data_IF_570820110180
#
_entry.id   IF_570820110180
#
_cell.length_a   1.000
_cell.length_b   1.000
_cell.length_c   1.000
_cell.angle_alpha   90.00
_cell.angle_beta   90.00
_cell.angle_gamma   90.00
#
_symmetry.space_group_name_H-M   'P 1'
#
loop_
_entity.id
_entity.type
_entity.pdbx_description
1 polymer ?
#
# COMPACT_ATOMS: atom_id res chain seq x y z
N UNK A 1 36.21 -33.24 35.75
CA UNK A 1 38.17 -33.06 35.02
C UNK A 1 37.47 -31.63 35.65
N UNK A 2 38.51 -31.14 36.53
CA UNK A 2 39.48 -30.13 36.77
C UNK A 2 39.37 -29.00 35.97
N UNK A 3 39.18 -27.81 36.35
CA UNK A 3 40.47 -26.83 36.98
C UNK A 3 40.69 -25.57 36.06
N UNK A 4 40.96 -24.48 36.69
CA UNK A 4 42.04 -24.23 37.85
C UNK A 4 42.14 -22.64 37.22
N UNK A 5 41.86 -21.76 38.27
CA UNK A 5 42.73 -20.57 39.00
C UNK A 5 43.16 -19.47 38.92
N UNK A 6 42.65 -18.65 39.39
CA UNK A 6 43.78 -17.48 39.69
C UNK A 6 44.01 -16.14 39.00
N UNK A 7 43.20 -14.99 39.44
CA UNK A 7 44.30 -13.94 40.15
C UNK A 7 44.88 -12.74 39.57
N UNK A 8 45.87 -12.09 39.34
CA UNK A 8 45.49 -10.80 40.52
C UNK A 8 45.49 -9.59 40.08
N UNK A 9 44.76 -8.90 41.02
CA UNK A 9 44.91 -7.73 41.32
C UNK A 9 45.86 -7.18 40.91
N UNK A 10 45.85 -5.38 40.89
CA UNK A 10 45.84 -4.17 41.82
C UNK A 10 45.88 -2.99 41.36
N UNK A 11 44.78 -1.95 42.13
CA UNK A 11 44.99 -0.24 42.21
C UNK A 11 45.90 0.08 41.56
N UNK A 12 44.92 1.75 41.00
CA UNK A 12 44.16 2.26 42.08
C UNK A 12 44.19 4.12 42.06
N UNK A 13 42.94 4.21 43.05
CA UNK A 13 42.90 5.38 44.09
C UNK A 13 43.28 6.82 43.04
N UNK A 14 42.05 8.35 43.44
CA UNK A 14 41.37 8.71 44.29
C UNK A 14 40.14 9.48 43.51
N UNK A 15 39.34 9.46 44.65
CA UNK A 15 38.81 10.71 44.83
C UNK A 15 38.29 12.02 44.73
N UNK A 16 36.83 12.55 44.39
CA UNK A 16 36.29 13.53 45.82
C UNK A 16 35.35 13.37 45.75
N UNK A 17 34.33 13.37 47.04
CA UNK A 17 32.99 14.16 46.96
C UNK A 17 33.38 14.77 47.93
N UNK A 18 31.88 16.02 48.41
CA UNK A 18 30.77 15.45 49.16
C UNK A 18 29.50 16.35 48.96
N UNK A 19 28.36 15.62 49.19
CA UNK A 19 27.97 14.90 50.37
C UNK A 19 27.27 16.58 50.53
N UNK A 20 25.72 16.36 50.87
CA UNK A 20 24.80 16.62 52.07
C UNK A 20 23.47 16.76 51.95
N UNK A 21 22.55 15.76 52.92
CA UNK A 21 21.55 15.19 52.55
C UNK A 21 20.28 16.06 53.80
N UNK A 22 19.40 15.97 53.57
CA UNK A 22 18.59 17.05 54.27
C UNK A 22 17.65 16.81 55.66
N UNK A 23 16.78 17.36 56.51
CA UNK A 23 15.88 16.97 57.29
C UNK A 23 14.40 17.34 57.35
N UNK A 24 13.52 16.27 57.68
CA UNK A 24 11.98 16.67 57.57
C UNK A 24 11.52 17.61 58.36
N UNK A 25 10.07 17.41 57.96
CA UNK A 25 8.84 17.53 59.25
C UNK A 25 7.67 17.63 58.59
N UNK A 26 6.79 16.57 59.03
CA UNK A 26 5.43 16.98 59.06
C UNK A 26 4.18 17.14 58.08
N UNK A 27 3.27 16.48 58.06
CA UNK A 27 1.47 16.85 57.20
C UNK A 27 1.07 16.66 58.53
N UNK A 28 -0.66 16.28 58.13
CA UNK A 28 -1.61 16.27 56.82
C UNK A 28 -3.03 16.54 57.64
N UNK A 29 -3.43 16.96 56.66
CA UNK A 29 -5.40 16.69 56.71
C UNK A 29 -6.16 17.15 55.98
N UNK A 30 -7.02 16.15 54.96
CA UNK A 30 -8.24 15.72 54.76
C UNK A 30 -9.09 16.07 54.51
N UNK A 31 -9.96 15.60 52.89
CA UNK A 31 -10.88 15.61 52.58
C UNK A 31 -11.95 15.72 53.19
N UNK A 32 -13.55 15.66 53.00
CA UNK A 32 -14.40 16.15 51.81
C UNK A 32 -15.60 16.98 51.85
N UNK A 33 -16.56 17.01 50.67
CA UNK A 33 -17.80 17.61 50.82
C UNK A 33 -18.07 18.97 51.18
N UNK A 34 -19.09 19.55 50.37
CA UNK A 34 -20.69 19.27 49.98
C UNK A 34 -21.43 20.41 49.05
N UNK A 35 -22.98 20.23 48.62
CA UNK A 35 -23.97 20.79 47.88
C UNK A 35 -24.05 21.58 46.68
N UNK A 36 -25.06 21.43 46.00
CA UNK A 36 -25.46 22.65 45.70
C UNK A 36 -25.18 22.92 43.60
N UNK A 37 -26.18 22.20 42.41
CA UNK A 37 -27.46 21.94 42.23
C UNK A 37 -27.93 22.91 41.10
N UNK A 38 -28.59 22.58 39.87
CA UNK A 38 -29.27 23.56 39.14
C UNK A 38 -29.11 23.76 38.14
N UNK A 39 -29.46 23.16 36.70
CA UNK A 39 -29.72 23.43 35.48
C UNK A 39 -30.74 24.32 35.57
N UNK A 40 -31.95 24.79 34.73
CA UNK A 40 -31.39 25.53 33.34
C UNK A 40 -32.39 26.65 33.14
N UNK A 41 -32.44 27.34 31.86
CA UNK A 41 -33.54 28.13 31.52
C UNK A 41 -32.83 29.58 31.30
N UNK A 42 -32.90 30.31 30.22
CA UNK A 42 -34.19 30.26 29.28
C UNK A 42 -33.70 31.25 27.66
N UNK A 43 -34.67 31.36 26.69
CA UNK A 43 -34.17 31.92 25.34
C UNK A 43 -33.88 33.10 25.43
N UNK A 44 -33.42 33.79 24.24
CA UNK A 44 -34.17 34.63 23.03
C UNK A 44 -33.00 35.26 21.85
N UNK A 45 -33.93 35.08 21.03
CA UNK A 45 -33.58 35.75 19.66
C UNK A 45 -32.93 37.04 19.56
N UNK A 46 -32.17 37.22 18.60
CA UNK A 46 -31.95 38.77 17.80
C UNK A 46 -31.31 38.65 16.71
N UNK A 47 -31.39 38.55 15.58
CA UNK A 47 -30.78 38.89 14.01
C UNK A 47 -31.09 40.65 13.99
N UNK A 48 -29.92 41.11 13.15
CA UNK A 48 -29.86 42.51 12.44
C UNK A 48 -28.77 42.66 12.01
N UNK A 49 -27.95 42.62 11.08
CA UNK A 49 -27.81 43.00 9.73
C UNK A 49 -27.14 44.55 9.80
N UNK A 50 -26.38 44.62 8.59
CA UNK A 50 -26.06 46.06 7.79
C UNK A 50 -24.91 46.88 8.73
N UNK A 51 -23.67 47.65 8.16
CA UNK A 51 -23.73 47.55 6.59
C UNK A 51 -22.14 48.48 6.50
N UNK A 52 -21.66 48.17 5.28
CA UNK A 52 -20.58 49.55 4.94
C UNK A 52 -19.62 50.22 5.72
N UNK A 53 -18.51 50.61 4.95
CA UNK A 53 -17.70 50.56 3.74
C UNK A 53 -16.38 50.78 3.73
N UNK A 54 -15.69 50.14 3.16
CA UNK A 54 -14.89 50.80 1.48
C UNK A 54 -13.83 51.66 1.43
N UNK A 55 -12.67 51.31 0.59
CA UNK A 55 -12.01 52.39 -0.41
C UNK A 55 -10.85 51.20 -0.54
N UNK A 56 -10.83 51.00 -1.69
CA UNK A 56 -10.40 51.39 -3.13
C UNK A 56 -8.77 51.89 -3.13
N UNK A 57 -8.15 51.19 -3.69
CA UNK A 57 -7.77 51.25 -5.19
C UNK A 57 -6.68 50.71 -6.81
N UNK A 58 -7.26 50.27 -7.43
CA UNK A 58 -7.00 50.57 -8.51
C UNK A 58 -5.68 50.90 -9.09
N UNK A 59 -5.57 50.11 -10.95
CA UNK A 59 -4.97 50.84 -11.76
C UNK A 59 -4.55 49.48 -12.89
N UNK A 60 -5.49 49.37 -13.86
CA UNK A 60 -5.48 49.76 -14.96
C UNK A 60 -3.74 49.50 -15.82
N UNK A 61 -4.04 48.35 -16.92
CA UNK A 61 -4.61 48.41 -18.59
C UNK A 61 -3.49 49.16 -19.15
N UNK A 62 -2.39 48.29 -20.00
CA UNK A 62 -2.08 48.17 -21.67
C UNK A 62 -2.56 47.64 -22.46
N UNK A 63 -3.41 48.00 -23.86
CA UNK A 63 -3.89 47.59 -24.82
C UNK A 63 -2.32 47.11 -26.01
N UNK A 64 -1.94 46.23 -26.59
CA UNK A 64 -1.74 45.87 -27.99
C UNK A 64 -2.30 44.36 -28.56
N UNK A 65 -2.54 44.41 -29.65
CA UNK A 65 -3.26 43.07 -30.60
C UNK A 65 -2.31 42.59 -31.49
N UNK A 66 -2.29 41.30 -31.65
CA UNK A 66 -2.29 40.95 -33.11
C UNK A 66 -2.76 39.09 -33.38
N UNK A 67 -2.69 38.85 -34.26
CA UNK A 67 -3.99 37.75 -34.91
C UNK A 67 -2.95 36.10 -34.94
N UNK A 68 -3.50 34.97 -34.26
CA UNK A 68 -4.35 34.42 -35.26
C UNK A 68 -4.22 32.62 -35.15
N UNK A 69 -5.54 31.54 -35.29
CA UNK A 69 -5.38 30.22 -35.29
C UNK A 69 -5.46 29.82 -34.00
N UNK A 70 -6.63 29.16 -33.47
CA UNK A 70 -7.58 28.53 -34.17
C UNK A 70 -7.39 27.16 -33.40
N UNK A 71 -8.79 26.93 -32.62
CA UNK A 71 -9.11 25.41 -32.88
C UNK A 71 -10.47 25.48 -31.41
N UNK A 72 -11.23 25.05 -31.92
CA UNK A 72 -12.75 25.03 -31.13
C UNK A 72 -12.77 24.02 -30.20
N UNK A 73 -13.15 24.62 -28.28
CA UNK A 73 -13.44 23.56 -27.46
C UNK A 73 -15.11 24.26 -27.26
N UNK A 74 -15.93 23.86 -27.67
CA UNK A 74 -17.52 23.97 -26.90
C UNK A 74 -17.71 24.35 -25.76
N UNK A 75 -17.57 25.71 -24.91
CA UNK A 75 -18.69 25.72 -23.56
C UNK A 75 -19.78 24.98 -23.40
N UNK A 76 -19.95 24.50 -22.53
CA UNK A 76 -21.28 24.35 -21.76
C UNK A 76 -21.94 25.97 -21.18
N UNK A 77 -23.05 26.15 -22.10
CA UNK A 77 -24.16 26.70 -21.40
C UNK A 77 -25.20 25.87 -21.19
N UNK A 78 -25.69 26.36 -20.13
CA UNK A 78 -26.96 25.96 -19.43
C UNK A 78 -28.32 25.94 -20.26
N UNK A 79 -28.61 25.14 -20.23
CA UNK A 79 -30.60 24.53 -20.37
C UNK A 79 -31.30 24.11 -19.06
N UNK A 80 -32.52 24.97 -19.09
CA UNK A 80 -33.13 24.79 -17.84
C UNK A 80 -34.05 23.45 -17.97
N UNK A 81 -33.98 23.12 -16.67
CA UNK A 81 -34.85 22.10 -16.59
C UNK A 81 -36.45 22.25 -16.60
N UNK A 82 -37.11 22.04 -17.33
CA UNK A 82 -38.53 22.32 -18.38
C UNK A 82 -39.19 21.82 -19.17
N UNK A 83 -38.54 20.52 -19.66
CA UNK A 83 -38.90 19.47 -20.98
C UNK A 83 -38.78 18.40 -21.10
N UNK A 84 -38.92 17.59 -20.00
CA UNK A 84 -38.58 16.32 -20.08
C UNK A 84 -39.90 15.40 -18.87
N UNK A 85 -41.13 16.15 -19.05
CA UNK A 85 -42.26 15.43 -18.81
C UNK A 85 -43.68 15.13 -19.10
N UNK A 86 -43.22 14.95 -20.48
CA UNK A 86 -44.44 14.65 -21.02
C UNK A 86 -44.12 13.60 -22.47
N UNK A 87 -43.32 12.97 -22.53
CA UNK A 87 -42.79 11.87 -23.50
C UNK A 87 -42.86 10.39 -22.73
N UNK A 88 -43.50 9.95 -21.33
CA UNK A 88 -43.94 9.24 -20.90
C UNK A 88 -45.72 8.25 -20.74
N UNK A 89 -45.82 9.01 -21.83
CA UNK A 89 -47.52 8.57 -21.65
C UNK A 89 -48.30 8.05 -23.07
N UNK A 90 -47.21 7.36 -23.90
CA UNK A 90 -48.17 6.49 -25.28
C UNK A 90 -47.08 5.35 -25.37
N UNK A 91 -46.78 4.21 -24.58
CA UNK A 91 -46.43 3.40 -24.87
C UNK A 91 -46.71 2.38 -23.78
N UNK A 92 -48.01 2.30 -23.91
CA UNK A 92 -48.35 0.85 -23.09
C UNK A 92 -50.06 0.73 -23.43
N UNK A 93 -50.27 0.09 -24.88
CA UNK A 93 -51.61 -0.63 -25.68
C UNK A 93 -50.89 -1.88 -25.97
N UNK A 94 -49.91 -2.89 -26.24
CA UNK A 94 -50.33 -4.16 -26.47
C UNK A 94 -48.95 -5.52 -26.09
N UNK A 95 -49.54 -5.95 -25.33
CA UNK A 95 -49.04 -6.98 -24.84
C UNK A 95 -50.16 -8.23 -23.95
N UNK A 96 -50.87 -8.14 -24.26
CA UNK A 96 -51.71 -9.80 -23.73
C UNK A 96 -51.62 -10.92 -24.52
N UNK A 97 -50.60 -11.75 -23.76
CA UNK A 97 -51.66 -13.28 -23.98
C UNK A 97 -50.29 -14.30 -23.17
N UNK A 98 -51.05 -14.80 -22.22
CA UNK A 98 -50.70 -16.12 -21.62
C UNK A 98 -49.27 -15.99 -21.00
N UNK A 99 -49.43 -15.97 -19.47
CA UNK A 99 -49.22 -17.05 -18.60
C UNK A 99 -50.24 -17.44 -17.65
N UNK A 100 -50.43 -18.51 -17.26
CA UNK A 100 -51.29 -19.04 -16.93
C UNK A 100 -51.11 -19.79 -15.93
N UNK A 101 -51.20 -18.67 -14.36
CA UNK A 101 -51.17 -19.17 -13.06
C UNK A 101 -52.05 -20.16 -12.40
N UNK A 102 -51.37 -21.31 -12.08
CA UNK A 102 -51.63 -22.26 -11.74
C UNK A 102 -52.00 -22.37 -10.53
N UNK A 103 -53.54 -21.72 -9.84
CA UNK A 103 -53.89 -22.06 -8.35
C UNK A 103 -53.52 -23.17 -7.77
N UNK A 104 -52.92 -23.20 -6.66
CA UNK A 104 -52.80 -24.68 -6.22
C UNK A 104 -54.15 -24.30 -4.49
N UNK A 105 -54.97 -24.24 -4.82
CA UNK A 105 -56.10 -24.65 -3.83
C UNK A 105 -55.99 -26.03 -3.14
N UNK A 106 -55.19 -25.55 -1.76
CA UNK A 106 -55.17 -26.74 -0.68
C UNK A 106 -56.60 -26.66 0.22
N UNK A 107 -57.17 -27.25 -0.44
CA UNK A 107 -58.42 -28.54 0.29
C UNK A 107 -57.60 -29.42 0.82
N UNK A 108 -57.62 -29.24 2.03
CA UNK A 108 -57.81 -30.46 3.17
C UNK A 108 -58.94 -31.02 3.13
N UNK A 109 -58.83 -32.73 3.08
CA UNK A 109 -59.28 -33.82 3.10
C UNK A 109 -58.68 -34.72 3.94
N UNK A 110 -58.98 -35.02 5.24
CA UNK A 110 -58.09 -36.31 5.68
C UNK A 110 -59.20 -37.81 4.85
N UNK A 111 -57.52 -38.48 4.81
CA UNK A 111 -58.25 -40.07 4.94
C UNK A 111 -56.74 -40.84 4.76
N UNK A 112 -56.90 -42.23 6.11
CA UNK A 112 -55.71 -42.49 6.35
C UNK A 112 -55.73 -43.61 5.16
N UNK A 113 -54.45 -44.28 4.57
CA UNK A 113 -54.76 -45.27 4.21
C UNK A 113 -53.04 -46.12 4.30
N UNK A 114 -52.58 -46.52 4.74
CA UNK A 114 -51.12 -47.13 4.94
C UNK A 114 -51.15 -48.50 3.86
N UNK A 115 -49.59 -47.93 3.07
CA UNK A 115 -48.68 -48.94 2.41
C UNK A 115 -47.34 -48.76 2.76
N UNK A 116 -46.85 -49.52 3.24
CA UNK A 116 -45.49 -49.84 3.21
C UNK A 116 -45.13 -50.46 2.12
N UNK A 117 -44.15 -50.31 1.01
CA UNK A 117 -43.19 -50.65 0.70
C UNK A 117 -42.03 -51.11 0.63
N UNK A 118 -41.85 -52.37 0.77
CA UNK A 118 -40.63 -52.57 0.99
C UNK A 118 -39.73 -53.14 -0.42
N UNK A 119 -38.88 -52.87 -0.72
CA UNK A 119 -38.07 -52.87 -2.08
C UNK A 119 -36.95 -53.84 -1.87
N UNK A 120 -36.77 -55.42 -1.47
CA UNK A 120 -35.80 -56.01 -1.67
C UNK A 120 -35.36 -55.91 -3.11
N UNK A 121 -34.34 -55.97 -2.93
CA UNK A 121 -33.02 -55.75 -4.02
C UNK A 121 -32.54 -57.10 -4.23
N UNK A 122 -32.62 -58.06 -5.60
CA UNK A 122 -31.65 -59.28 -5.46
C UNK A 122 -30.72 -59.35 -6.74
N UNK A 123 -29.81 -60.22 -6.50
CA UNK A 123 -28.46 -59.66 -6.53
C UNK A 123 -28.21 -59.72 -8.40
N UNK A 124 -27.03 -59.00 -8.93
CA UNK A 124 -26.52 -59.25 -10.26
C UNK A 124 -25.62 -60.74 -10.10
N UNK A 125 -26.13 -61.29 -10.81
CA UNK A 125 -24.68 -62.33 -11.52
C UNK A 125 -24.52 -62.56 -12.79
N UNK A 126 -23.12 -62.59 -12.74
CA UNK A 126 -22.49 -62.69 -13.90
C UNK A 126 -22.37 -63.56 -14.78
N UNK A 127 -22.51 -63.47 -16.05
CA UNK A 127 -22.10 -64.63 -17.07
C UNK A 127 -22.14 -63.78 -18.29
N UNK A 128 -20.59 -63.65 -18.77
CA UNK A 128 -19.77 -63.34 -19.93
C UNK A 128 -19.43 -64.27 -20.52
N UNK A 129 -18.89 -64.36 -22.14
CA UNK A 129 -19.86 -63.72 -23.43
C UNK A 129 -19.64 -65.08 -24.29
N UNK A 130 -20.59 -65.19 -25.37
CA UNK A 130 -20.17 -65.91 -27.07
C UNK A 130 -21.03 -66.10 -27.82
N UNK A 131 -21.20 -65.23 -29.12
CA UNK A 131 -21.02 -65.78 -30.27
C UNK A 131 -22.51 -66.49 -30.41
N UNK A 132 -23.13 -66.18 -31.64
CA UNK A 132 -24.38 -66.88 -32.50
C UNK A 132 -24.87 -65.79 -33.12
N UNK A 133 -24.18 -65.61 -34.55
CA UNK A 133 -24.59 -66.19 -35.63
C UNK A 133 -26.17 -65.12 -36.01
N UNK A 134 -25.68 -64.58 -37.66
CA UNK A 134 -26.36 -64.33 -38.38
C UNK A 134 -27.82 -65.33 -38.80
N UNK A 135 -28.84 -65.29 -38.69
CA UNK A 135 -29.56 -66.41 -39.25
C UNK A 135 -30.91 -65.71 -40.18
N UNK A 136 -30.88 -65.51 -41.36
CA UNK A 136 -31.56 -65.20 -42.17
C UNK A 136 -32.46 -66.10 -42.68
N UNK A 137 -33.89 -66.07 -41.98
CA UNK A 137 -34.64 -67.20 -42.17
C UNK A 137 -36.41 -66.07 -42.73
N UNK A 138 -36.46 -66.47 -44.34
CA UNK A 138 -37.48 -66.38 -44.81
C UNK A 138 -38.72 -65.56 -45.27
N UNK A 139 -38.64 -64.90 -45.85
CA UNK A 139 -39.75 -64.17 -46.01
C UNK A 139 -40.88 -65.20 -47.10
N UNK A 140 -42.01 -65.64 -46.51
CA UNK A 140 -42.64 -66.26 -46.73
C UNK A 140 -44.17 -65.47 -47.70
N UNK A 141 -44.16 -65.21 -49.19
CA UNK A 141 -44.86 -64.72 -49.85
C UNK A 141 -46.34 -64.73 -50.17
N UNK A 142 -46.83 -64.18 -49.39
CA UNK A 142 -48.74 -64.63 -49.59
C UNK A 142 -49.60 -62.64 -49.67
N UNK A 143 -49.54 -63.13 -51.12
CA UNK A 143 -50.59 -62.83 -51.79
C UNK A 143 -51.25 -61.42 -51.92
N UNK A 144 -51.21 -60.73 -53.22
CA UNK A 144 -52.08 -59.66 -53.31
C UNK A 144 -53.38 -59.69 -53.04
N UNK A 145 -54.14 -58.40 -52.52
CA UNK A 145 -55.22 -57.93 -52.31
C UNK A 145 -56.36 -57.89 -53.03
N UNK A 146 -57.48 -57.72 -53.15
CA UNK A 146 -58.08 -56.68 -51.77
C UNK A 146 -59.37 -57.00 -50.99
N UNK A 147 -59.52 -56.38 -49.99
CA UNK A 147 -61.01 -55.78 -49.34
C UNK A 147 -61.51 -55.29 -47.97
N UNK A 148 -60.91 -53.78 -47.84
CA UNK A 148 -61.58 -53.20 -47.22
C UNK A 148 -61.94 -53.76 -45.87
N UNK A 149 -61.63 -53.55 -44.58
CA UNK A 149 -61.47 -53.66 -43.42
C UNK A 149 -60.85 -53.21 -42.37
N UNK A 150 -59.29 -52.95 -42.27
CA UNK A 150 -58.46 -52.71 -41.31
C UNK A 150 -57.29 -51.84 -41.92
N UNK A 151 -58.17 -50.34 -42.72
CA UNK A 151 -57.41 -49.56 -42.90
C UNK A 151 -57.19 -48.59 -41.77
N UNK A 152 -57.89 -48.83 -40.69
CA UNK A 152 -57.99 -48.17 -39.51
C UNK A 152 -56.47 -48.44 -38.42
N UNK A 153 -56.44 -50.47 -38.49
CA UNK A 153 -55.61 -50.53 -37.90
C UNK A 153 -54.10 -50.46 -38.54
N UNK A 154 -53.75 -50.47 -39.81
CA UNK A 154 -52.79 -49.93 -40.14
C UNK A 154 -52.54 -49.19 -39.27
N UNK A 155 -53.17 -48.10 -39.94
CA UNK A 155 -52.69 -46.61 -40.14
C UNK A 155 -52.19 -45.74 -38.60
N UNK A 156 -53.15 -46.70 -37.66
CA UNK A 156 -53.23 -46.68 -36.01
C UNK A 156 -51.96 -46.64 -35.60
N UNK A 157 -51.26 -48.17 -36.22
CA UNK A 157 -49.87 -48.99 -36.08
C UNK A 157 -49.38 -48.04 -36.27
N UNK A 158 -48.99 -47.71 -37.42
CA UNK A 158 -48.24 -46.44 -38.14
C UNK A 158 -48.12 -45.66 -37.57
N UNK A 159 -48.52 -45.13 -37.07
CA UNK A 159 -48.54 -43.61 -35.64
C UNK A 159 -48.06 -44.49 -34.67
N UNK A 160 -48.26 -45.12 -34.37
CA UNK A 160 -47.82 -45.66 -33.23
C UNK A 160 -46.10 -45.74 -33.25
N UNK A 161 -46.02 -46.42 -34.34
CA UNK A 161 -44.54 -46.36 -34.66
C UNK A 161 -43.85 -45.73 -34.90
N UNK A 162 -44.22 -44.71 -35.69
CA UNK A 162 -43.74 -43.20 -35.92
C UNK A 162 -43.91 -42.19 -34.71
N UNK A 163 -44.75 -42.35 -33.39
CA UNK A 163 -44.36 -41.81 -32.26
C UNK A 163 -43.46 -42.46 -30.95
N UNK A 164 -43.39 -43.79 -31.21
CA UNK A 164 -42.59 -44.54 -30.82
C UNK A 164 -40.73 -44.08 -31.81
N UNK A 165 -41.04 -44.02 -32.47
CA UNK A 165 -39.39 -43.82 -33.27
C UNK A 165 -39.36 -42.29 -32.56
N UNK A 166 -40.25 -41.00 -32.46
CA UNK A 166 -40.01 -39.82 -32.10
C UNK A 166 -39.58 -40.14 -30.76
N UNK A 167 -40.05 -40.71 -29.90
CA UNK A 167 -39.75 -40.63 -28.46
C UNK A 167 -38.23 -41.48 -28.05
N UNK A 168 -38.53 -42.39 -28.82
CA UNK A 168 -36.42 -43.30 -29.05
C UNK A 168 -35.44 -41.97 -29.57
N UNK A 169 -35.81 -40.88 -30.53
CA UNK A 169 -34.97 -40.36 -31.13
C UNK A 169 -34.82 -39.02 -29.80
N UNK A 170 -36.28 -38.62 -29.37
CA UNK A 170 -36.21 -37.64 -28.02
C UNK A 170 -34.83 -38.26 -27.17
N UNK A 171 -35.48 -39.61 -26.56
CA UNK A 171 -34.19 -40.53 -25.61
C UNK A 171 -33.02 -39.89 -25.78
N UNK A 172 -32.69 -40.24 -26.99
CA UNK A 172 -31.24 -40.46 -27.75
C UNK A 172 -30.49 -39.14 -27.87
N UNK A 173 -31.39 -38.18 -28.26
CA UNK A 173 -31.24 -36.51 -27.99
C UNK A 173 -30.35 -36.21 -26.47
N UNK A 174 -31.44 -36.76 -25.54
CA UNK A 174 -31.28 -36.53 -24.10
C UNK A 174 -30.26 -37.18 -23.74
N UNK A 175 -30.29 -38.39 -23.78
CA UNK A 175 -29.07 -39.47 -24.04
C UNK A 175 -27.60 -38.58 -23.66
N UNK A 176 -27.29 -38.09 -25.56
CA UNK A 176 -26.35 -37.31 -25.87
C UNK A 176 -26.11 -36.22 -24.91
N UNK A 177 -26.94 -35.62 -25.34
CA UNK A 177 -26.93 -34.13 -24.37
C UNK A 177 -26.63 -34.50 -22.38
N UNK A 178 -26.86 -35.53 -22.03
CA UNK A 178 -26.22 -36.02 -20.61
C UNK A 178 -24.48 -36.49 -20.62
N UNK A 179 -24.48 -37.61 -21.53
CA UNK A 179 -22.75 -38.15 -22.25
C UNK A 179 -21.99 -36.48 -22.42
N UNK A 180 -22.32 -35.67 -23.26
CA UNK A 180 -21.73 -34.72 -23.48
C UNK A 180 -21.88 -33.76 -22.24
N UNK A 181 -22.86 -33.03 -21.22
CA UNK A 181 -22.36 -32.68 -20.27
C UNK A 181 -21.51 -33.73 -19.37
N UNK A 182 -21.45 -34.90 -19.47
CA UNK A 182 -20.49 -35.69 -18.11
C UNK A 182 -19.04 -35.48 -19.53
N UNK A 183 -18.69 -35.52 -20.08
CA UNK A 183 -17.59 -35.28 -20.77
C UNK A 183 -17.11 -34.13 -20.68
N UNK A 184 -18.13 -33.02 -20.63
CA UNK A 184 -18.03 -31.17 -20.45
C UNK A 184 -17.25 -31.56 -18.84
N UNK A 185 -17.95 -32.37 -18.09
CA UNK A 185 -17.89 -32.14 -16.69
C UNK A 185 -16.30 -32.85 -16.10
N UNK A 186 -16.00 -33.84 -16.72
CA UNK A 186 -14.35 -34.38 -16.44
C UNK A 186 -13.60 -33.93 -17.58
N UNK A 187 -13.99 -33.07 -18.13
CA UNK A 187 -12.59 -32.59 -19.40
C UNK A 187 -12.29 -30.83 -18.93
N UNK A 188 -13.75 -30.66 -17.85
CA UNK A 188 -13.17 -29.66 -16.57
C UNK A 188 -12.60 -29.67 -15.81
N UNK A 189 -12.98 -31.23 -14.69
CA UNK A 189 -12.29 -31.45 -13.94
C UNK A 189 -10.79 -31.55 -14.36
N UNK A 190 -10.43 -32.23 -15.38
CA UNK A 190 -9.00 -32.66 -16.02
C UNK A 190 -8.63 -32.01 -16.32
N UNK A 191 -8.78 -30.46 -16.71
CA UNK A 191 -8.72 -29.16 -17.10
C UNK A 191 -8.00 -28.18 -15.89
N UNK A 192 -8.41 -28.07 -14.90
CA UNK A 192 -8.35 -27.92 -13.55
C UNK A 192 -7.74 -28.29 -12.70
N UNK A 193 -7.84 -29.11 -12.46
CA UNK A 193 -7.86 -30.22 -11.12
C UNK A 193 -6.21 -31.01 -11.56
N UNK A 194 -5.56 -31.23 -12.59
CA UNK A 194 -4.80 -32.10 -12.82
C UNK A 194 -3.42 -31.80 -11.91
N UNK A 195 -3.15 -30.14 -10.99
CA UNK A 195 -2.21 -29.93 -10.46
C UNK A 195 -2.77 -30.22 -9.07
N UNK A 196 -3.70 -30.39 -8.31
CA UNK A 196 -4.36 -30.80 -7.08
C UNK A 196 -4.70 -32.02 -7.21
N UNK A 197 -5.28 -32.99 -7.62
CA UNK A 197 -5.27 -34.29 -7.52
C UNK A 197 -4.91 -35.24 -8.59
N UNK A 198 -3.60 -35.15 -7.57
CA UNK A 198 -2.59 -36.60 -7.71
C UNK A 198 -3.67 -37.63 -7.03
N UNK A 199 -4.43 -38.59 -7.69
CA UNK A 199 -4.82 -40.06 -7.10
C UNK A 199 -4.83 -39.71 -5.39
N UNK A 200 -5.54 -39.45 -4.85
CA UNK A 200 -5.72 -39.79 -3.81
C UNK A 200 -5.78 -41.25 -3.65
N UNK A 201 -5.12 -42.26 -2.73
CA UNK A 201 -5.00 -43.78 -2.87
C UNK A 201 -6.64 -43.65 -2.91
N UNK A 202 -7.47 -45.05 -3.45
CA UNK A 202 -8.72 -45.71 -3.24
C UNK A 202 -9.30 -45.34 -1.61
N UNK A 203 -8.32 -45.89 -0.83
CA UNK A 203 -8.37 -45.76 0.84
C UNK A 203 -9.03 -44.92 1.36
N UNK A 204 -8.54 -43.50 0.62
CA UNK A 204 -8.05 -41.96 1.17
C UNK A 204 -9.40 -41.38 0.43
N UNK A 205 -10.28 -41.94 -0.85
CA UNK A 205 -11.40 -41.22 -1.12
C UNK A 205 -12.64 -42.42 -0.36
N UNK A 206 -12.28 -43.39 0.07
CA UNK A 206 -13.46 -44.37 0.58
C UNK A 206 -13.43 -43.58 2.24
N UNK A 207 -12.65 -43.15 2.74
CA UNK A 207 -12.73 -42.34 3.89
C UNK A 207 -12.96 -41.81 3.99
N UNK A 208 -13.19 -40.63 3.02
CA UNK A 208 -13.67 -39.05 3.21
C UNK A 208 -15.36 -39.79 2.51
N UNK A 209 -15.11 -40.52 1.99
CA UNK A 209 -16.82 -40.63 1.70
C UNK A 209 -17.31 -41.79 2.95
N UNK A 210 -16.47 -41.97 3.89
CA UNK A 210 -17.11 -43.06 4.81
C UNK A 210 -17.51 -41.46 6.46
N UNK A 211 -16.40 -40.58 6.47
CA UNK A 211 -16.79 -39.58 6.91
C UNK A 211 -18.25 -38.62 6.64
N UNK A 212 -18.29 -38.42 5.03
CA UNK A 212 -19.66 -38.01 4.60
C UNK A 212 -21.01 -38.17 4.87
N UNK A 213 -20.40 -39.61 4.93
CA UNK A 213 -21.93 -40.67 5.52
C UNK A 213 -22.07 -40.76 7.12
N UNK A 214 -21.12 -40.50 7.63
CA UNK A 214 -21.07 -40.14 9.32
C UNK A 214 -21.94 -39.12 9.40
N UNK A 215 -21.54 -37.70 8.66
CA UNK A 215 -22.03 -36.35 8.90
C UNK A 215 -23.17 -36.69 8.18
N UNK A 216 -23.48 -37.18 7.27
CA UNK A 216 -24.88 -37.60 6.80
C UNK A 216 -26.16 -37.92 7.90
N UNK A 217 -25.26 -39.07 8.59
CA UNK A 217 -26.13 -39.71 9.47
C UNK A 217 -26.31 -39.31 11.06
N UNK A 218 -25.35 -38.35 11.56
CA UNK A 218 -25.45 -37.31 12.38
C UNK A 218 -26.36 -36.50 12.60
N UNK A 219 -26.51 -35.59 10.87
CA UNK A 219 -27.26 -34.86 10.71
C UNK A 219 -28.96 -34.94 10.83
N UNK A 220 -28.89 -35.97 10.07
CA UNK A 220 -30.08 -36.98 10.31
C UNK A 220 -30.67 -37.31 11.28
N UNK A 221 -29.76 -37.95 12.35
CA UNK A 221 -30.01 -37.92 13.56
C UNK A 221 -30.80 -36.41 14.15
N UNK A 222 -30.05 -36.06 13.92
CA UNK A 222 -30.69 -34.21 14.49
C UNK A 222 -31.35 -33.67 14.03
N UNK A 223 -31.75 -34.21 12.89
CA UNK A 223 -33.39 -33.47 12.46
C UNK A 223 -34.29 -34.46 12.98
N UNK A 224 -34.58 -35.70 12.87
CA UNK A 224 -35.49 -36.31 13.53
C UNK A 224 -35.73 -36.23 15.47
N UNK A 225 -34.57 -35.98 16.06
CA UNK A 225 -34.12 -35.49 17.35
C UNK A 225 -35.20 -34.08 17.52
N UNK A 226 -34.89 -32.97 16.75
CA UNK A 226 -35.18 -31.21 16.47
C UNK A 226 -36.45 -31.80 16.19
N UNK A 227 -37.01 -32.50 15.10
CA UNK A 227 -38.40 -32.77 14.56
C UNK A 227 -39.12 -33.08 15.99
N UNK A 228 -38.77 -34.52 16.60
CA UNK A 228 -39.41 -34.55 17.85
C UNK A 228 -39.54 -33.93 18.46
N UNK A 229 -39.30 -33.09 18.94
CA UNK A 229 -38.75 -31.93 19.99
C UNK A 229 -39.72 -30.86 19.84
N UNK A 230 -39.53 -30.42 18.34
CA UNK A 230 -40.37 -28.94 18.07
C UNK A 230 -42.04 -29.51 17.94
N UNK A 231 -42.46 -31.01 17.72
CA UNK A 231 -43.81 -31.47 17.84
C UNK A 231 -43.89 -31.38 19.06
N UNK A 232 -43.21 -32.54 20.30
CA UNK A 232 -43.92 -32.14 21.61
C UNK A 232 -43.49 -30.93 22.22
N UNK A 233 -43.43 -29.73 21.54
CA UNK A 233 -43.38 -28.76 22.01
C UNK A 233 -44.44 -27.71 21.60
N UNK A 234 -44.64 -28.15 20.07
CA UNK A 234 -46.26 -27.99 19.46
C UNK A 234 -47.25 -28.73 20.17
N UNK A 235 -48.02 -29.85 20.67
CA UNK A 235 -48.50 -30.72 20.92
C UNK A 235 -48.71 -29.84 22.81
N UNK A 236 -48.15 -29.36 23.73
CA UNK A 236 -47.89 -29.09 24.74
C UNK A 236 -48.40 -27.56 24.72
N UNK A 237 -47.89 -26.58 23.54
CA UNK A 237 -48.44 -25.41 23.55
C UNK A 237 -49.91 -25.35 22.91
N UNK A 238 -50.24 -26.32 21.97
CA UNK A 238 -51.79 -26.94 21.91
C UNK A 238 -52.50 -26.77 22.74
N UNK A 239 -52.09 -27.96 23.40
CA UNK A 239 -53.20 -28.48 25.20
C UNK A 239 -53.45 -26.89 25.80
N UNK A 240 -52.33 -26.33 26.12
CA UNK A 240 -52.05 -25.19 27.13
C UNK A 240 -53.17 -24.08 26.43
N UNK A 241 -53.19 -24.03 25.17
CA UNK A 241 -53.63 -23.08 24.32
C UNK A 241 -55.63 -23.47 24.33
N UNK A 242 -55.64 -24.56 24.70
CA UNK A 242 -56.96 -25.88 24.59
C UNK A 242 -58.04 -25.03 26.00
N UNK A 243 -56.90 -25.36 26.80
CA UNK A 243 -57.12 -24.84 28.37
C UNK A 243 -57.08 -23.83 28.77
N UNK A 244 -56.90 -22.67 28.24
CA UNK A 244 -56.75 -21.30 28.03
C UNK A 244 -58.18 -21.18 27.61
N UNK A 245 -58.82 -21.44 26.43
CA UNK A 245 -59.87 -20.99 25.52
C UNK A 245 -61.06 -21.95 26.34
N UNK A 246 -60.87 -22.86 27.09
CA UNK A 246 -62.22 -23.53 27.60
C UNK A 246 -62.47 -22.80 28.80
N UNK A 247 -61.01 -22.43 30.14
CA UNK A 247 -61.47 -21.60 30.97
C UNK A 247 -62.00 -20.29 30.70
N UNK A 248 -61.61 -19.74 29.52
CA UNK A 248 -62.27 -18.08 29.15
C UNK A 248 -63.89 -18.86 28.36
N UNK A 249 -63.87 -19.48 27.88
CA UNK A 249 -65.32 -19.66 27.23
C UNK A 249 -66.51 -20.31 28.57
N UNK A 250 -65.43 -20.92 29.47
CA UNK A 250 -66.55 -21.42 30.73
C UNK A 250 -66.61 -20.31 31.69
N UNK A 251 -65.92 -19.09 32.10
CA UNK A 251 -65.84 -17.55 32.73
C UNK A 251 -67.26 -16.51 31.71
N UNK A 252 -66.66 -16.61 30.42
CA UNK A 252 -67.63 -15.93 29.56
C UNK A 252 -69.35 -16.30 30.09
N UNK A 253 -69.33 -17.66 29.82
CA UNK A 253 -71.14 -18.37 29.74
C UNK A 253 -71.56 -18.03 31.09
N UNK A 254 -70.35 -17.93 32.43
CA UNK A 254 -70.63 -17.65 33.63
C UNK A 254 -70.84 -16.10 33.75
N UNK A 255 -70.33 -15.16 32.83
CA UNK A 255 -70.45 -13.87 32.90
C UNK A 255 -72.09 -13.53 31.98
N UNK A 256 -72.50 -13.92 31.21
CA UNK A 256 -73.18 -13.54 30.26
C UNK A 256 -74.88 -14.43 31.16
N UNK A 257 -74.45 -15.50 31.98
CA UNK A 257 -75.67 -15.40 32.37
C UNK A 257 -75.67 -15.09 33.91
N UNK A 258 -74.79 -14.32 34.29
CA UNK A 258 -75.10 -13.16 36.07
C UNK A 258 -75.75 -12.35 35.11
N UNK A 259 -75.18 -11.39 34.08
CA UNK A 259 -75.61 -10.10 32.92
C UNK A 259 -76.71 -10.62 32.44
N UNK A 260 -77.34 -11.72 32.17
CA UNK A 260 -78.87 -11.97 32.25
C UNK A 260 -80.00 -11.80 33.51
N UNK A 261 -79.43 -12.71 34.44
CA UNK A 261 -80.31 -12.92 35.32
C UNK A 261 -80.32 -11.63 36.33
N UNK A 262 -78.90 -10.35 36.49
CA UNK A 262 -78.95 -8.75 36.92
C UNK A 262 -80.17 -8.17 35.95
N UNK A 263 -79.89 -8.28 35.03
CA UNK A 263 -80.80 -7.78 33.87
C UNK A 263 -81.97 -7.89 33.66
N UNK A 264 -82.51 -9.12 34.00
CA UNK A 264 -84.23 -9.63 34.06
C UNK A 264 -84.84 -9.24 35.47
N UNK A 265 -83.69 -9.41 36.54
CA UNK A 265 -84.43 -9.26 38.06
C UNK A 265 -84.85 -7.24 38.05
N UNK A 266 -83.74 -6.49 37.20
CA UNK A 266 -83.88 -5.36 37.34
C UNK A 266 -85.37 -4.87 36.46
N UNK A 267 -85.34 -5.02 34.85
CA UNK A 267 -86.41 -4.68 34.47
C UNK A 267 -87.92 -5.79 34.76
N UNK A 268 -88.17 -6.84 35.62
CA UNK A 268 -89.23 -7.28 35.84
C UNK A 268 -89.93 -6.40 36.99
N UNK A 269 -89.36 -5.55 37.41
CA UNK A 269 -90.41 -4.47 37.90
C UNK A 269 -91.10 -3.62 37.42
N UNK A 270 -90.28 -3.04 36.22
CA UNK A 270 -91.20 -2.14 35.67
C UNK A 270 -91.80 -2.58 34.26
N UNK A 271 -91.37 -3.73 34.09
CA UNK A 271 -92.11 -4.93 32.46
C UNK A 271 -93.20 -5.92 32.64
N UNK A 272 -92.51 -6.00 33.45
CA UNK A 272 -93.21 -7.56 33.77
C UNK A 272 -92.44 -8.61 33.37
N UNK A 273 -91.93 -10.07 34.19
CA UNK A 273 -91.35 -11.34 33.84
C UNK A 273 -90.99 -10.98 32.26
N UNK A 274 -92.10 -11.52 31.42
CA UNK A 274 -91.84 -12.15 30.37
C UNK A 274 -91.26 -11.09 29.31
N UNK A 275 -91.63 -9.66 29.60
CA UNK A 275 -91.72 -8.57 28.50
C UNK A 275 -89.80 -8.22 28.75
N UNK A 276 -89.77 -8.47 30.25
CA UNK A 276 -88.03 -8.46 30.84
C UNK A 276 -86.85 -9.25 29.78
N UNK A 277 -87.31 -10.77 30.04
CA UNK A 277 -86.78 -11.47 29.25
C UNK A 277 -86.81 -11.39 27.92
N UNK A 278 -87.98 -11.74 26.92
CA UNK A 278 -87.85 -11.19 25.44
C UNK A 278 -86.85 -10.07 25.21
N UNK A 279 -86.66 -8.81 25.97
CA UNK A 279 -86.29 -7.74 25.67
C UNK A 279 -84.26 -7.59 26.08
N UNK A 280 -84.19 -8.43 27.12
CA UNK A 280 -82.93 -8.67 27.25
C UNK A 280 -82.58 -9.65 26.27
N UNK A 281 -83.22 -10.39 26.45
CA UNK A 281 -82.61 -11.98 25.29
C UNK A 281 -81.89 -11.30 23.86
N UNK A 282 -83.26 -10.38 23.25
CA UNK A 282 -82.49 -9.64 22.36
C UNK A 282 -81.78 -9.04 22.76
N UNK A 283 -81.21 -7.70 23.43
CA UNK A 283 -80.07 -7.32 23.49
C UNK A 283 -78.89 -7.79 23.35
N UNK A 284 -79.10 -9.46 24.01
CA UNK A 284 -77.53 -10.00 24.21
C UNK A 284 -77.47 -10.63 22.77
N UNK A 285 -78.23 -11.11 22.33
CA UNK A 285 -78.25 -11.49 20.81
C UNK A 285 -77.51 -9.94 19.76
N UNK A 286 -78.05 -9.06 19.74
CA UNK A 286 -77.46 -8.37 19.36
C UNK A 286 -75.95 -7.67 19.60
N UNK A 287 -75.55 -7.82 20.89
CA UNK A 287 -74.50 -8.11 21.47
C UNK A 287 -73.50 -9.06 21.12
N UNK A 288 -73.98 -10.35 21.02
CA UNK A 288 -73.40 -11.56 20.24
C UNK A 288 -73.14 -10.97 18.81
N UNK A 289 -74.19 -10.75 18.02
CA UNK A 289 -73.40 -10.45 17.06
C UNK A 289 -72.44 -9.59 16.61
N UNK A 290 -72.34 -8.22 17.10
CA UNK A 290 -71.50 -7.60 17.43
C UNK A 290 -69.94 -7.82 17.72
N UNK A 291 -69.75 -8.52 18.66
CA UNK A 291 -68.43 -9.59 19.01
C UNK A 291 -68.22 -10.47 18.24
N UNK A 292 -69.18 -11.12 17.85
CA UNK A 292 -68.54 -12.17 16.31
C UNK A 292 -68.33 -11.07 15.54
N UNK A 293 -68.89 -9.85 15.01
CA UNK A 293 -68.36 -8.85 13.86
C UNK A 293 -66.86 -8.38 14.15
N UNK A 294 -66.41 -8.21 15.71
CA UNK A 294 -65.11 -7.90 16.38
C UNK A 294 -63.93 -8.83 15.91
N UNK A 295 -64.83 -9.85 16.37
CA UNK A 295 -63.77 -11.48 16.31
C UNK A 295 -62.95 -11.29 14.96
N UNK A 296 -63.84 -11.60 13.62
CA UNK A 296 -64.03 -11.24 12.60
C UNK A 296 -62.80 -10.35 12.35
N UNK A 297 -63.22 -9.17 12.17
CA UNK A 297 -61.90 -8.00 12.08
C UNK A 297 -60.61 -8.38 13.03
N UNK A 298 -60.76 -8.62 13.80
CA UNK A 298 -59.21 -8.59 15.07
C UNK A 298 -58.75 -9.70 13.74
N UNK A 299 -58.89 -11.15 13.48
CA UNK A 299 -58.21 -12.08 12.99
C UNK A 299 -58.12 -11.58 12.18
N UNK A 300 -59.06 -11.06 10.58
CA UNK A 300 -58.40 -10.11 9.52
C UNK A 300 -57.51 -9.64 9.99
N UNK A 301 -57.06 -8.45 11.01
CA UNK A 301 -55.86 -7.78 11.50
C UNK A 301 -54.84 -8.59 11.54
N UNK A 302 -54.98 -9.52 12.46
CA UNK A 302 -53.81 -10.40 12.69
C UNK A 302 -53.08 -11.01 11.11
N UNK A 303 -53.83 -11.73 10.25
CA UNK A 303 -53.64 -12.19 8.96
C UNK A 303 -52.68 -11.33 8.33
N UNK A 304 -53.39 -10.19 8.20
CA UNK A 304 -52.54 -8.72 7.22
C UNK A 304 -51.18 -8.46 8.22
N UNK A 305 -51.54 -8.17 9.64
CA UNK A 305 -49.96 -7.89 10.37
C UNK A 305 -49.26 -9.57 9.77
N UNK A 306 -49.34 -10.59 9.94
CA UNK A 306 -48.18 -11.49 9.67
C UNK A 306 -48.34 -11.48 8.54
N UNK A 307 -48.97 -11.10 7.41
CA UNK A 307 -48.83 -11.01 5.82
C UNK A 307 -47.23 -9.75 5.47
N UNK A 308 -47.55 -8.75 6.67
CA UNK A 308 -46.81 -7.39 6.53
C UNK A 308 -45.27 -8.17 6.66
N UNK A 309 -45.23 -8.95 7.92
CA UNK A 309 -44.13 -8.92 8.70
C UNK A 309 -43.37 -10.15 7.56
N UNK A 310 -43.73 -11.19 7.02
CA UNK A 310 -43.70 -11.74 5.91
C UNK A 310 -42.97 -11.11 5.00
N UNK A 311 -44.06 -9.77 4.28
CA UNK A 311 -43.43 -9.13 3.36
C UNK A 311 -42.43 -7.89 3.51
N UNK A 312 -41.87 -7.78 4.90
CA UNK A 312 -40.98 -7.19 4.97
C UNK A 312 -39.62 -7.81 5.07
N UNK A 313 -39.65 -9.12 5.77
CA UNK A 313 -38.73 -10.08 5.38
C UNK A 313 -38.15 -10.50 4.62
N UNK A 314 -38.87 -10.77 3.27
CA UNK A 314 -38.56 -11.37 2.07
C UNK A 314 -38.13 -9.52 1.12
N UNK A 315 -38.67 -8.56 1.96
CA UNK A 315 -38.11 -7.24 1.36
C UNK A 315 -36.38 -7.29 1.65
N UNK A 316 -35.91 -7.42 3.26
CA UNK A 316 -34.79 -7.35 3.75
C UNK A 316 -34.07 -8.29 2.63
N UNK A 317 -34.46 -10.02 3.00
CA UNK A 317 -33.57 -10.94 2.45
C UNK A 317 -33.87 -9.99 0.94
N UNK A 318 -34.51 -9.65 0.12
CA UNK A 318 -33.54 -9.29 -1.35
C UNK A 318 -33.17 -8.23 -1.32
N UNK A 319 -33.32 -7.08 -0.15
CA UNK A 319 -32.13 -6.38 -0.10
C UNK A 319 -30.77 -6.95 -0.33
N UNK A 320 -30.55 -7.76 0.71
CA UNK A 320 -29.16 -8.27 1.30
C UNK A 320 -28.74 -9.13 -0.39
N UNK A 321 -29.85 -9.67 -0.99
CA UNK A 321 -29.64 -10.55 -1.85
C UNK A 321 -29.41 -9.60 -3.28
N UNK A 322 -29.46 -8.48 -3.12
CA UNK A 322 -29.69 -7.62 -4.05
C UNK A 322 -28.81 -6.43 -4.38
N UNK A 323 -27.88 -6.30 -3.03
CA UNK A 323 -26.63 -6.28 -3.54
C UNK A 323 -25.65 -6.72 -4.52
N UNK A 324 -25.95 -6.00 -5.73
CA UNK A 324 -25.76 -6.52 -6.92
C UNK A 324 -24.18 -6.82 -7.20
N UNK A 325 -24.10 -8.33 -7.80
CA UNK A 325 -22.90 -8.50 -8.05
C UNK A 325 -22.09 -7.24 -8.37
N UNK A 326 -22.57 -6.51 -9.82
CA UNK A 326 -22.05 -5.17 -9.88
C UNK A 326 -21.61 -4.00 -8.85
N UNK A 327 -22.52 -4.26 -7.96
CA UNK A 327 -22.27 -3.54 -7.14
C UNK A 327 -20.64 -3.60 -6.25
N UNK A 328 -20.95 -4.77 -6.01
CA UNK A 328 -19.83 -5.31 -4.98
C UNK A 328 -18.36 -5.23 -6.07
N UNK A 329 -18.94 -5.66 -6.84
CA UNK A 329 -17.39 -5.52 -7.99
C UNK A 329 -16.65 -4.03 -8.09
N UNK A 330 -17.99 -2.94 -8.15
CA UNK A 330 -17.83 -1.36 -8.36
C UNK A 330 -16.72 -0.85 -7.04
N UNK A 331 -17.12 -1.40 -5.86
CA UNK A 331 -16.81 -1.30 -4.26
C UNK A 331 -15.31 -1.83 -4.05
N UNK A 332 -15.25 -3.03 -4.70
CA UNK A 332 -14.17 -3.74 -4.57
C UNK A 332 -12.68 -2.60 -5.29
N UNK A 333 -13.03 -2.61 -6.84
CA UNK A 333 -12.58 -1.51 -7.70
C UNK A 333 -12.09 -0.07 -7.15
N UNK A 334 -12.96 0.12 -6.17
CA UNK A 334 -13.08 2.20 -6.03
C UNK A 334 -11.87 1.75 -4.70
N UNK A 335 -11.94 0.26 -4.11
CA UNK A 335 -10.76 -0.26 -2.99
C UNK A 335 -9.33 -0.18 -3.69
N UNK A 336 -9.63 -1.13 -4.45
CA UNK A 336 -8.27 -1.33 -5.47
C UNK A 336 -7.76 -0.01 -6.30
N UNK A 337 -8.21 0.63 -6.81
CA UNK A 337 -7.64 2.27 -7.26
C UNK A 337 -7.67 2.90 -6.06
N UNK A 338 -8.17 3.40 -4.76
CA UNK A 338 -7.85 3.35 -3.47
C UNK A 338 -6.66 3.62 -3.13
N UNK A 339 -6.18 2.01 -3.09
CA UNK A 339 -4.77 1.32 -2.62
C UNK A 339 -3.77 1.86 -3.62
N UNK A 340 -4.22 1.93 -5.16
CA UNK A 340 -3.22 2.43 -5.92
C UNK A 340 -2.79 3.50 -6.12
N UNK A 341 -3.77 4.45 -5.37
CA UNK A 341 -3.23 5.64 -5.60
C UNK A 341 -2.21 5.92 -4.49
N UNK A 342 -2.31 5.78 -3.18
CA UNK A 342 -1.83 5.42 -1.90
C UNK A 342 -0.22 5.21 -2.59
N UNK A 343 -0.59 3.83 -3.43
CA UNK A 343 1.13 3.69 -3.59
C UNK A 343 1.77 4.18 -4.57
N UNK A 344 1.27 5.11 -5.78
CA UNK A 344 1.73 6.15 -6.03
C UNK A 344 1.98 7.49 -5.48
N UNK A 345 1.77 7.71 -4.56
CA UNK A 345 1.74 8.78 -3.49
C UNK A 345 2.73 8.41 -3.05
N UNK A 346 3.12 6.98 -2.05
CA UNK A 346 4.32 6.62 -1.38
C UNK A 346 5.31 6.76 -2.35
N UNK A 347 5.21 6.20 -3.53
CA UNK A 347 6.59 6.11 -4.71
C UNK A 347 6.83 7.42 -4.83
N UNK A 348 5.83 8.85 -5.35
CA UNK A 348 5.90 10.16 -5.21
C UNK A 348 6.96 10.65 -4.57
N UNK A 349 6.45 10.52 -3.21
CA UNK A 349 7.56 10.73 -1.81
C UNK A 349 8.81 10.24 -1.73
N UNK A 350 8.98 9.07 -1.82
CA UNK A 350 10.29 9.04 -2.09
C UNK A 350 11.33 9.31 -3.39
N UNK A 351 10.38 8.91 -4.74
CA UNK A 351 10.93 10.11 -5.61
C UNK A 351 11.65 11.58 -5.37
N UNK A 352 10.73 11.81 -4.65
CA UNK A 352 10.81 13.72 -4.04
C UNK A 352 11.98 13.61 -3.19
N UNK A 353 12.07 12.64 -2.37
CA UNK A 353 13.39 12.60 -1.34
C UNK A 353 14.57 11.84 -2.12
N UNK A 354 14.91 11.38 -2.95
CA UNK A 354 15.90 11.13 -3.52
C UNK A 354 16.54 12.73 -4.17
N UNK A 355 15.35 13.31 -5.09
CA UNK A 355 15.70 14.63 -5.85
C UNK A 355 16.42 15.49 -4.62
N UNK A 356 15.99 15.47 -3.62
CA UNK A 356 16.31 16.65 -2.98
C UNK A 356 17.70 15.81 -1.87
N UNK A 357 18.09 14.51 -2.12
CA UNK A 357 19.61 13.81 -1.91
C UNK A 357 20.43 14.13 -3.02
N UNK A 358 20.10 14.08 -4.41
CA UNK A 358 20.83 13.97 -5.88
C UNK A 358 20.82 16.18 -5.41
N UNK A 359 19.96 16.44 -5.32
CA UNK A 359 20.33 18.43 -5.00
C UNK A 359 21.15 18.44 -3.96
N UNK A 360 20.87 18.21 -2.65
CA UNK A 360 21.76 18.73 -1.79
C UNK A 360 23.65 18.27 -1.85
N UNK A 361 23.75 16.46 -2.88
CA UNK A 361 24.80 16.12 -3.19
C UNK A 361 25.47 16.92 -4.28
N UNK A 362 24.61 17.65 -5.75
CA UNK A 362 25.33 18.37 -6.80
C UNK A 362 25.55 19.53 -5.74
N UNK A 363 25.16 20.29 -5.02
CA UNK A 363 25.64 21.61 -4.44
C UNK A 363 26.89 20.97 -3.50
N UNK A 364 26.97 20.12 -2.92
CA UNK A 364 28.02 19.34 -2.54
C UNK A 364 29.50 19.53 -3.44
N UNK A 365 29.09 18.71 -4.34
CA UNK A 365 29.87 18.83 -5.62
C UNK A 365 30.22 20.22 -5.69
N UNK A 366 29.57 21.21 -6.08
CA UNK A 366 29.87 22.81 -6.39
C UNK A 366 30.94 23.54 -5.20
N UNK A 367 30.47 22.85 -4.37
CA UNK A 367 31.43 23.69 -2.92
C UNK A 367 32.95 23.09 -3.19
N UNK A 368 32.75 21.72 -3.35
CA UNK A 368 34.20 20.60 -3.79
C UNK A 368 35.03 21.18 -4.63
N UNK A 369 33.86 21.25 -5.89
CA UNK A 369 34.84 21.74 -7.37
C UNK A 369 35.11 23.34 -7.28
N UNK A 370 34.41 24.17 -6.33
CA UNK A 370 34.97 25.70 -6.15
C UNK A 370 36.36 25.65 -4.72
N UNK A 371 36.26 24.53 -4.20
CA UNK A 371 37.48 25.05 -3.08
C UNK A 371 38.71 24.09 -4.00
N UNK A 372 38.49 22.97 -4.35
CA UNK A 372 39.87 22.48 -5.73
C UNK A 372 40.07 23.53 -6.66
N UNK A 373 39.36 24.21 -7.46
CA UNK A 373 39.71 25.40 -7.88
C UNK A 373 40.64 26.52 -7.27
N UNK A 374 40.24 27.13 -6.14
CA UNK A 374 40.75 27.91 -5.27
C UNK A 374 42.41 27.24 -4.99
N UNK A 375 42.37 26.23 -4.47
CA UNK A 375 43.29 25.34 -3.93
C UNK A 375 44.49 25.17 -5.30
N UNK A 376 44.25 25.24 -6.19
CA UNK A 376 44.63 25.13 -7.47
C UNK A 376 45.24 26.48 -8.22
N UNK A 377 45.07 27.45 -7.84
CA UNK A 377 45.15 28.63 -8.49
C UNK A 377 46.33 28.98 -6.78
N UNK A 378 45.98 28.62 -5.56
CA UNK A 378 47.20 29.19 -4.75
C UNK A 378 48.62 28.26 -4.75
N UNK A 379 48.21 26.88 -5.64
CA UNK A 379 49.35 26.54 -6.02
C UNK A 379 49.74 26.64 -6.75
N UNK A 380 49.60 27.31 -7.55
CA UNK A 380 50.10 27.72 -9.05
C UNK A 380 50.69 29.09 -8.71
N UNK A 381 50.01 29.78 -7.86
CA UNK A 381 50.87 30.91 -7.36
C UNK A 381 52.34 30.83 -6.82
N UNK A 382 52.17 29.94 -5.50
CA UNK A 382 52.84 29.56 -4.96
C UNK A 382 54.04 28.78 -5.63
N UNK A 383 53.75 27.91 -7.11
CA UNK A 383 54.87 27.51 -8.04
C UNK A 383 55.65 28.95 -8.43
N UNK A 384 54.86 29.71 -8.98
CA UNK A 384 55.51 31.08 -9.43
C UNK A 384 56.32 31.59 -8.29
N UNK A 385 56.11 31.74 -7.20
CA UNK A 385 56.91 31.88 -6.04
C UNK A 385 58.07 31.23 -5.69
N UNK A 386 58.10 30.33 -5.79
CA UNK A 386 58.95 29.17 -5.48
C UNK A 386 59.93 29.38 -7.00
N UNK A 387 59.79 29.47 -8.07
CA UNK A 387 60.59 29.76 -9.56
C UNK A 387 61.27 31.35 -9.46
N UNK A 388 60.58 32.10 -8.70
CA UNK A 388 61.10 33.37 -8.75
C UNK A 388 62.43 33.82 -7.46
N UNK A 389 62.04 32.91 -6.32
CA UNK A 389 63.18 32.80 -5.21
C UNK A 389 64.58 31.54 -6.01
N UNK A 390 64.35 30.63 -6.69
CA UNK A 390 64.75 30.19 -7.50
C UNK A 390 65.95 30.47 -8.40
N UNK A 391 65.22 31.71 -9.29
CA UNK A 391 65.71 32.49 -10.35
C UNK A 391 66.89 33.05 -9.31
N UNK A 392 66.60 34.19 -8.37
CA UNK A 392 67.28 34.76 -7.39
C UNK A 392 68.15 33.97 -6.73
N UNK A 393 68.26 32.48 -6.48
CA UNK A 393 69.12 32.08 -6.21
C UNK A 393 70.19 31.48 -6.90
N UNK A 394 69.85 31.37 -8.03
CA UNK A 394 70.82 31.03 -9.45
C UNK A 394 71.66 32.52 -9.40
N UNK A 395 70.86 33.26 -9.82
CA UNK A 395 71.74 35.00 -9.63
C UNK A 395 72.59 34.99 -8.70
N UNK A 396 72.41 34.83 -7.27
CA UNK A 396 73.12 35.13 -6.22
C UNK A 396 74.49 33.95 -6.40
N UNK A 397 74.55 32.91 -6.69
CA UNK A 397 75.38 31.57 -6.93
C UNK A 397 75.93 32.00 -8.09
N UNK A 398 75.57 31.97 -9.29
CA UNK A 398 76.11 33.42 -10.37
C UNK A 398 77.02 34.56 -10.03
N UNK A 399 76.49 35.54 -9.09
CA UNK A 399 77.29 36.41 -8.93
C UNK A 399 78.93 36.39 -8.19
N UNK A 400 78.22 34.89 -6.58
CA UNK A 400 79.27 34.81 -6.06
C UNK A 400 80.52 33.91 -6.64
N UNK A 401 80.12 33.19 -7.57
CA UNK A 401 80.90 32.13 -8.43
C UNK A 401 81.94 33.53 -9.24
N UNK A 402 81.17 34.67 -9.83
CA UNK A 402 82.10 35.67 -10.04
C UNK A 402 83.14 36.52 -9.48
N UNK A 403 82.54 36.75 -8.31
CA UNK A 403 83.09 37.65 -7.19
C UNK A 403 84.30 36.67 -6.63
N UNK A 404 83.93 35.06 -6.41
CA UNK A 404 85.17 33.91 -6.10
C UNK A 404 86.34 34.11 -7.54
N UNK A 405 85.91 34.14 -8.45
CA UNK A 405 87.23 33.96 -9.46
C UNK A 405 87.72 35.49 -9.53
N UNK A 406 86.91 36.88 -9.73
CA UNK A 406 87.74 37.92 -9.56
C UNK A 406 88.99 37.70 -8.15
N UNK A 407 88.15 37.53 -6.82
CA UNK A 407 89.11 37.06 -5.65
C UNK A 407 90.15 36.08 -6.17
N UNK A 408 90.44 34.72 -6.97
CA UNK A 408 91.40 34.29 -7.36
C UNK A 408 92.27 34.69 -7.77
N UNK A 409 91.61 35.70 -9.58
CA UNK A 409 92.66 36.54 -10.39
C UNK A 409 93.52 37.16 -9.57
N UNK A 410 92.54 38.11 -8.44
CA UNK A 410 93.28 39.25 -7.81
C UNK A 410 94.63 38.49 -6.81
N UNK A 411 94.67 37.48 -6.10
CA UNK A 411 95.41 36.52 -5.46
C UNK A 411 96.33 35.92 -6.34
N UNK A 412 96.03 35.44 -7.06
CA UNK A 412 97.29 34.75 -8.31
C UNK A 412 98.02 36.25 -8.96
N UNK A 413 97.74 37.46 -8.69
CA UNK A 413 98.44 38.86 -9.51
C UNK A 413 99.31 39.18 -8.14
N UNK A 414 98.84 38.88 -7.14
CA UNK A 414 99.14 39.40 -5.84
C UNK A 414 100.31 38.50 -5.85
N UNK A 415 100.42 37.32 -5.92
CA UNK A 415 101.19 36.60 -6.01
C UNK A 415 102.27 36.25 -6.58
N UNK A 416 101.68 36.51 -8.21
CA UNK A 416 102.72 37.01 -9.31
C UNK A 416 103.88 38.31 -8.90
N UNK A 417 102.91 39.33 -8.47
CA UNK A 417 103.99 40.81 -8.18
C UNK A 417 104.49 40.25 -7.14
N UNK A 418 104.36 40.07 -5.77
CA UNK A 418 105.46 39.19 -5.00
C UNK A 418 106.78 38.62 -5.51
N UNK A 419 106.28 37.73 -6.67
CA UNK A 419 107.35 37.15 -7.60
C UNK A 419 108.17 37.95 -7.49
N UNK A 420 107.60 38.96 -8.63
CA UNK A 420 108.42 39.76 -9.63
C UNK A 420 108.74 41.17 -8.54
N UNK A 421 108.72 41.61 -7.58
CA UNK A 421 109.36 42.39 -6.72
C UNK A 421 110.67 42.44 -6.01
N UNK A 422 111.17 41.33 -6.60
CA UNK A 422 112.37 41.54 -6.46
C UNK A 422 113.57 41.57 -5.05
N UNK A 423 114.68 42.32 -5.57
CA UNK A 423 114.88 43.35 -4.58
C UNK A 423 114.24 44.21 -3.66
N UNK A 424 113.19 44.57 -4.40
CA UNK A 424 112.27 45.57 -3.42
C UNK A 424 111.37 45.14 -2.25
N UNK A 425 111.21 43.98 -2.16
CA UNK A 425 110.24 43.61 -1.75
C UNK A 425 111.40 42.96 -0.32
N UNK A 426 112.69 43.00 -0.05
CA UNK A 426 113.09 42.57 0.45
C UNK A 426 114.43 43.76 1.00
N UNK A 427 113.84 44.37 2.20
CA UNK A 427 114.19 45.84 2.71
C UNK A 427 115.83 45.92 3.37
N UNK A 428 115.87 44.68 3.63
CA UNK A 428 117.45 44.34 3.93
C UNK A 428 118.71 44.69 2.91
N UNK A 429 118.09 43.37 1.86
CA UNK A 429 118.73 43.31 1.17
C UNK A 429 119.02 44.44 -0.19
N UNK A 430 118.13 45.24 -0.13
CA UNK A 430 118.16 46.34 -0.58
C UNK A 430 118.39 47.86 -0.25
N UNK A 431 119.13 47.43 1.47
CA UNK A 431 119.54 48.47 2.07
C UNK A 431 121.18 47.69 2.02
N UNK A 432 121.38 46.52 1.86
CA UNK A 432 122.58 46.45 2.02
C UNK A 432 123.33 46.70 0.61
N UNK A 433 122.58 46.63 -0.95
CA UNK A 433 122.98 47.14 -1.69
C UNK A 433 123.39 48.40 -1.89
N UNK A 434 122.34 49.30 -1.35
CA UNK A 434 122.46 50.84 -1.61
C UNK A 434 123.71 51.00 -0.56
N UNK A 435 124.14 50.41 0.62
CA UNK A 435 125.57 50.35 1.46
C UNK A 435 127.16 49.79 0.54
N UNK A 436 126.79 49.12 -0.25
CA UNK A 436 127.66 48.56 -1.07
C UNK A 436 128.12 49.53 -2.34
N UNK A 437 126.61 49.81 -3.00
CA UNK A 437 127.11 50.92 -4.00
C UNK A 437 127.70 52.34 -3.41
N UNK A 438 127.52 52.80 -2.53
CA UNK A 438 127.76 54.21 -1.32
C UNK A 438 129.22 53.61 -1.27
N UNK A 439 129.47 52.47 -0.56
CA UNK A 439 131.02 52.28 -0.30
C UNK A 439 131.59 52.48 -1.79
N UNK A 440 131.60 52.07 -2.75
CA UNK A 440 132.25 51.64 -4.24
C UNK A 440 132.43 53.06 -4.79
N UNK A 441 131.27 54.01 -4.81
CA UNK A 441 131.12 55.07 -5.27
C UNK A 441 132.43 55.94 -3.94
N UNK A 442 132.62 55.79 -3.08
CA UNK A 442 133.34 56.21 -2.09
C UNK A 442 135.02 56.03 -2.68
N UNK A 443 134.88 54.71 -2.97
CA UNK A 443 136.01 54.05 -3.50
C UNK A 443 136.96 54.56 -5.22
N UNK A 444 135.78 54.89 -5.62
CA UNK A 444 135.72 55.11 -7.37
C UNK A 444 136.66 56.98 -6.75
N UNK A 445 135.91 57.59 -5.93
CA UNK A 445 136.61 58.98 -5.86
C UNK A 445 138.02 59.30 -5.15
N UNK A 446 138.07 58.15 -4.09
CA UNK A 446 139.50 58.17 -3.81
C UNK A 446 140.25 57.50 -4.83
N UNK A 447 139.90 56.68 -6.03
CA UNK A 447 140.93 56.17 -7.17
C UNK A 447 140.72 57.85 -7.76
N UNK A 448 139.79 58.61 -8.12
CA UNK A 448 140.02 59.74 -8.96
C UNK A 448 140.77 60.73 -8.46
N UNK A 449 140.72 61.09 -7.52
CA UNK A 449 141.47 61.49 -6.18
C UNK A 449 143.00 61.18 -6.32
N UNK A 450 143.46 59.71 -6.48
CA UNK A 450 145.00 59.37 -6.82
C UNK A 450 145.03 59.29 -8.13
N UNK A 451 144.32 59.49 -9.20
CA UNK A 451 144.70 59.72 -10.30
C UNK A 451 144.81 61.50 -10.46
N UNK A 452 144.16 62.24 -9.73
CA UNK A 452 144.19 63.63 -9.87
C UNK A 452 145.25 63.98 -9.50
N UNK A 453 146.00 63.36 -8.12
CA UNK A 453 147.57 63.39 -7.96
C UNK A 453 148.84 63.12 -8.40
N UNK A 454 148.23 61.86 -8.97
CA UNK A 454 149.04 61.42 -10.39
C UNK A 454 149.42 62.02 -11.54
N UNK A 455 148.41 63.20 -12.02
CA UNK A 455 148.35 64.09 -13.09
C UNK A 455 149.31 65.03 -12.36
N UNK A 456 148.82 65.15 -11.33
CA UNK A 456 149.58 66.43 -10.33
C UNK A 456 151.09 66.42 -10.36
N UNK A 457 151.26 65.11 -9.85
CA UNK A 457 152.93 64.65 -9.78
C UNK A 457 153.83 64.51 -11.42
N UNK A 458 152.72 64.06 -11.93
CA UNK A 458 153.31 64.32 -14.10
C UNK A 458 153.68 65.19 -13.83
N UNK A 459 152.47 66.00 -14.00
CA UNK A 459 153.13 67.84 -13.74
C UNK A 459 154.17 68.55 -13.51
N UNK A 460 154.26 67.49 -12.14
CA UNK A 460 155.43 68.07 -11.63
C UNK A 460 156.74 67.81 -11.95
N UNK A 461 156.86 66.83 -12.18
CA UNK A 461 157.85 65.60 -12.81
C UNK A 461 158.25 66.53 -14.13
N UNK A 462 157.26 66.89 -15.01
CA UNK A 462 157.57 67.79 -16.20
C UNK A 462 158.37 69.07 -16.28
N UNK A 463 157.83 69.74 -14.73
CA UNK A 463 158.45 70.76 -14.89
C UNK A 463 159.91 70.63 -14.15
N UNK A 464 160.69 69.68 -13.30
CA UNK A 464 161.73 69.08 -12.89
C UNK A 464 162.63 68.76 -14.12
N UNK A 465 162.23 67.84 -15.44
CA UNK A 465 162.39 67.52 -16.29
C UNK A 465 163.11 68.62 -17.49
N UNK A 466 162.39 70.18 -17.20
CA UNK A 466 162.52 70.81 -18.42
C UNK A 466 163.99 71.95 -17.77
N UNK A 467 164.03 71.53 -16.38
CA UNK A 467 165.48 72.23 -15.22
C UNK A 467 166.57 71.59 -15.81
N UNK A 468 166.58 70.43 -16.19
CA UNK A 468 167.42 69.26 -16.39
C UNK A 468 168.28 69.71 -17.67
N UNK A 469 167.47 69.89 -18.62
CA UNK A 469 167.75 70.12 -20.02
C UNK A 469 168.46 71.76 -20.84
N UNK A 470 168.77 72.26 -19.74
CA UNK A 470 169.49 73.77 -19.48
C UNK A 470 170.94 73.64 -18.61
N UNK A 471 171.01 72.46 -18.10
CA UNK A 471 172.71 72.29 -18.03
C UNK A 471 173.69 71.07 -18.32
N UNK A 472 173.25 71.35 -19.44
CA UNK A 472 174.43 70.54 -20.16
C UNK A 472 174.61 70.49 -21.74
#
# INVERSE_FOLDING_TARGET
>A
MKGDVKNETDRGVSADSPDISPPTVNGPESVPAEIFASDPDEENNGSMKAAEEALFVEEAATSGPEENSGNELPSMDNITSEDLALKIKEDNKQLMSHEESVIFEINSNDDDEHHRLHLDTPERENISPSEVEEDKAEYKELTAAPADGDDINYKEYMQLLQELCEERDKASLRSSQLQMKLAEYFHKKAGDDTQLERELPMSEQLHEYEKHIKTLTELKTQLTTDSETAEHQAEELSLQAQEKLDKVENEWKAFVALKQDVSVTLLTRSLGKQAAQTKVESALVAEQLHQDELIKLRHKHLKLKIRIYRLEAELRDREEHARDPLHLQFEKLQAERLELEKQAEKQNEEAFKMEKKISSSLELLSNMKEKLLWSQMEVQAKREQLAEVQAMVARKRNLLARTKQARNGLQRCNLKLKECRGLLGNRVLLRDFEETVDASNQIEEQLENLKGQQAETLFSCGRWKKKLDTAS
#
